data_IF_462669565179
#
_entry.id   IF_462669565179
#
_cell.length_a   1.000
_cell.length_b   1.000
_cell.length_c   1.000
_cell.angle_alpha   90.00
_cell.angle_beta   90.00
_cell.angle_gamma   90.00
#
_symmetry.space_group_name_H-M   'P 1'
#
loop_
_entity.id
_entity.type
_entity.pdbx_description
1 polymer ?
#
# COMPACT_ATOMS: atom_id res chain seq x y z
N UNK A 1 -0.94 -25.86 -21.74
CA UNK A 1 -1.87 -25.41 -20.94
C UNK A 1 -1.64 -25.15 -19.80
N UNK A 2 -1.05 -24.17 -19.40
CA UNK A 2 0.04 -24.03 -17.89
C UNK A 2 -1.26 -24.13 -16.67
N UNK A 3 -0.38 -24.59 -15.43
CA UNK A 3 -1.30 -24.82 -13.96
C UNK A 3 -1.22 -23.43 -13.46
N UNK A 4 -1.01 -22.08 -14.18
CA UNK A 4 -1.35 -20.79 -13.86
C UNK A 4 -2.37 -20.25 -13.03
N UNK A 5 -3.68 -21.29 -13.33
CA UNK A 5 -5.05 -21.42 -12.82
C UNK A 5 -6.17 -22.16 -11.75
N UNK A 6 -4.85 -22.83 -10.60
CA UNK A 6 -5.59 -23.01 -9.47
C UNK A 6 -6.12 -22.60 -8.42
N UNK A 7 -5.31 -21.60 -8.11
CA UNK A 7 -5.65 -21.10 -6.42
C UNK A 7 -6.54 -19.86 -6.47
N UNK A 8 -6.74 -19.05 -7.65
CA UNK A 8 -7.46 -17.94 -7.35
C UNK A 8 -9.08 -18.41 -7.03
N UNK A 9 -9.38 -19.23 -7.01
CA UNK A 9 -10.43 -20.29 -6.65
C UNK A 9 -10.63 -20.03 -5.58
N UNK A 10 -9.53 -20.56 -4.68
CA UNK A 10 -9.73 -21.18 -3.07
C UNK A 10 -9.81 -20.23 -2.29
N UNK A 11 -9.28 -19.22 -2.39
CA UNK A 11 -9.53 -18.32 -0.92
C UNK A 11 -10.82 -17.35 -1.53
N UNK A 12 -11.31 -16.99 -0.09
CA UNK A 12 -12.26 -16.04 -0.11
C UNK A 12 -12.01 -14.49 -0.14
N UNK A 13 -11.24 -13.84 -1.36
CA UNK A 13 -10.55 -13.04 -1.34
C UNK A 13 -11.48 -11.67 -1.47
N UNK A 14 -11.51 -10.49 -1.04
CA UNK A 14 -12.03 -9.29 -1.13
C UNK A 14 -12.11 -9.04 -2.75
N UNK A 15 -12.80 -8.12 -2.85
CA UNK A 15 -13.52 -6.99 -4.27
C UNK A 15 -11.98 -6.75 -4.84
N UNK A 16 -11.61 -7.21 -6.43
CA UNK A 16 -11.13 -7.01 -6.93
C UNK A 16 -9.46 -7.26 -6.43
N UNK A 17 -9.50 -8.44 -5.52
CA UNK A 17 -8.09 -8.63 -4.75
C UNK A 17 -7.66 -9.51 -5.89
N UNK A 18 -6.36 -9.86 -6.47
CA UNK A 18 -6.12 -11.09 -6.87
C UNK A 18 -4.23 -11.39 -6.70
N UNK A 19 -4.41 -13.09 -7.10
CA UNK A 19 -3.03 -13.50 -6.35
C UNK A 19 -2.13 -12.98 -7.22
N UNK A 20 -0.94 -12.38 -7.43
CA UNK A 20 0.01 -12.43 -8.50
C UNK A 20 0.85 -13.12 -8.38
N UNK A 21 1.41 -13.72 -7.46
CA UNK A 21 3.13 -14.20 -7.31
C UNK A 21 2.48 -15.56 -6.47
N UNK A 22 2.58 -16.78 -6.39
CA UNK A 22 3.32 -17.30 -5.53
C UNK A 22 4.62 -17.72 -5.06
N UNK A 23 5.52 -17.74 -4.09
CA UNK A 23 6.42 -18.05 -3.78
C UNK A 23 6.83 -19.23 -2.89
N UNK A 24 7.73 -19.22 -2.37
CA UNK A 24 8.17 -20.98 -1.87
C UNK A 24 7.64 -21.29 -0.28
N UNK A 25 6.80 -22.09 0.05
CA UNK A 25 7.06 -22.60 1.32
C UNK A 25 5.74 -21.33 1.97
N UNK A 26 4.65 -21.28 1.24
CA UNK A 26 3.32 -20.62 1.48
C UNK A 26 3.30 -18.80 1.56
N UNK A 27 4.69 -18.10 0.52
CA UNK A 27 4.93 -17.20 0.69
C UNK A 27 3.95 -16.52 -0.85
N UNK A 28 3.07 -15.49 -0.64
CA UNK A 28 2.15 -14.89 -1.46
C UNK A 28 2.16 -13.44 -1.40
N UNK A 29 2.33 -12.63 -2.90
CA UNK A 29 1.46 -12.20 -3.20
C UNK A 29 0.28 -11.49 -3.81
N UNK A 30 -0.24 -10.27 -2.96
CA UNK A 30 -1.87 -10.25 -3.96
C UNK A 30 -1.38 -8.56 -4.23
N UNK A 31 -2.59 -8.49 -5.36
CA UNK A 31 -2.58 -7.13 -5.94
C UNK A 31 -3.92 -6.89 -5.02
N UNK A 32 -4.32 -5.56 -4.21
CA UNK A 32 -4.83 -5.08 -3.42
C UNK A 32 -5.35 -4.19 -3.68
N UNK A 33 -6.90 -3.47 -4.33
CA UNK A 33 -7.27 -2.40 -4.69
C UNK A 33 -7.19 -1.20 -3.97
N UNK A 34 -7.52 0.02 -4.45
CA UNK A 34 -7.61 1.24 -3.83
C UNK A 34 -9.14 0.79 -3.02
N UNK A 35 -9.33 1.25 -2.38
CA UNK A 35 -10.51 0.96 -0.99
C UNK A 35 -10.78 -0.54 -0.06
N UNK A 36 -10.03 -0.77 -0.74
CA UNK A 36 -10.18 -2.30 -0.06
C UNK A 36 -9.14 -2.28 1.13
N UNK A 37 -9.90 -2.74 2.53
CA UNK A 37 -8.87 -3.10 3.84
C UNK A 37 -8.06 -4.14 3.69
N UNK A 38 -6.74 -3.72 4.32
CA UNK A 38 -5.61 -4.32 4.33
C UNK A 38 -6.19 -5.94 5.47
N UNK A 39 -7.14 -5.54 6.48
CA UNK A 39 -7.53 -5.69 7.48
C UNK A 39 -9.04 -5.11 7.88
N UNK A 40 -10.00 -6.11 8.58
CA UNK A 40 -10.98 -5.48 9.66
C UNK A 40 -10.61 -4.07 10.44
N UNK A 41 -11.68 -3.61 10.85
CA UNK A 41 -10.64 -2.54 11.83
C UNK A 41 -10.86 -2.79 13.15
N UNK A 42 -12.16 -3.57 13.65
CA UNK A 42 -12.76 -4.53 15.15
C UNK A 42 -12.40 -5.80 14.95
N UNK A 43 -11.80 -6.71 13.89
CA UNK A 43 -11.29 -8.01 13.62
C UNK A 43 -12.77 -8.62 13.14
N UNK A 44 -12.89 -9.78 12.95
CA UNK A 44 -14.67 -10.48 12.36
C UNK A 44 -14.36 -10.26 11.37
N UNK A 45 -15.74 -10.16 10.20
CA UNK A 45 -15.76 -10.06 8.77
C UNK A 45 -15.75 -9.27 8.79
N UNK A 46 -15.34 -8.67 7.35
CA UNK A 46 -15.27 -7.38 6.36
C UNK A 46 -15.58 -7.79 5.04
N UNK A 47 -16.86 -7.26 4.29
CA UNK A 47 -16.83 -7.74 2.68
C UNK A 47 -15.59 -6.56 2.35
N UNK A 48 -15.41 -5.38 2.24
CA UNK A 48 -14.46 -4.60 1.73
C UNK A 48 -13.14 -4.76 1.99
N UNK A 49 -12.27 -5.84 2.84
CA UNK A 49 -11.31 -6.21 3.72
C UNK A 49 -10.72 -7.06 2.12
N UNK A 50 -8.80 -7.47 2.94
CA UNK A 50 -8.57 -8.75 1.60
C UNK A 50 -8.93 -9.84 1.39
N UNK A 51 -9.54 -10.08 2.57
CA UNK A 51 -10.35 -11.52 2.49
C UNK A 51 -11.68 -10.93 2.93
N UNK A 52 -12.79 -11.57 2.64
CA UNK A 52 -14.35 -11.57 3.11
C UNK A 52 -14.04 -12.54 4.52
N UNK A 53 -13.27 -13.17 4.53
CA UNK A 53 -13.10 -14.07 6.01
C UNK A 53 -13.05 -13.52 7.32
N UNK A 54 -13.13 -14.11 7.98
CA UNK A 54 -12.77 -13.91 9.84
C UNK A 54 -11.48 -13.33 9.91
N UNK A 55 -11.15 -11.85 10.65
CA UNK A 55 -9.84 -11.84 10.55
C UNK A 55 -9.73 -12.16 12.48
N UNK A 56 -8.86 -12.20 12.86
CA UNK A 56 -8.14 -12.23 14.17
C UNK A 56 -7.04 -11.25 14.53
N UNK A 57 -7.56 -10.02 15.06
CA UNK A 57 -6.57 -9.14 15.91
C UNK A 57 -5.32 -9.86 16.33
N UNK A 58 -4.96 -10.75 16.93
CA UNK A 58 -4.58 -11.36 17.88
C UNK A 58 -3.78 -11.70 17.43
N UNK A 59 -3.82 -12.85 16.42
CA UNK A 59 -2.85 -13.61 15.15
C UNK A 59 -2.64 -12.90 14.19
N UNK A 60 -3.37 -12.03 13.77
CA UNK A 60 -2.82 -11.14 12.83
C UNK A 60 -3.03 -11.84 11.16
N UNK A 61 -3.93 -12.33 11.48
CA UNK A 61 -4.30 -13.99 10.36
C UNK A 61 -5.85 -13.58 9.84
N UNK A 62 -6.18 -14.22 9.15
CA UNK A 62 -7.42 -14.32 8.62
C UNK A 62 -7.82 -15.73 8.08
N UNK A 63 -8.95 -16.59 9.08
CA UNK A 63 -9.39 -17.75 9.44
C UNK A 63 -9.82 -18.19 8.05
N UNK A 64 -9.26 -18.94 7.08
CA UNK A 64 -9.85 -19.05 6.05
C UNK A 64 -10.87 -20.62 6.28
N UNK A 65 -12.24 -20.93 5.37
CA UNK A 65 -13.39 -21.94 5.98
C UNK A 65 -12.62 -22.99 5.45
N UNK A 66 -12.98 -23.77 5.64
CA UNK A 66 -12.85 -25.24 5.48
C UNK A 66 -13.19 -25.53 3.48
N UNK A 67 -14.41 -25.40 3.51
CA UNK A 67 -14.85 -25.14 2.19
C UNK A 67 -13.84 -24.43 0.88
N UNK A 68 -13.39 -23.24 1.58
CA UNK A 68 -12.33 -22.54 0.82
C UNK A 68 -10.92 -22.91 1.15
N UNK A 69 -10.17 -24.39 1.67
CA UNK A 69 -9.30 -24.27 1.80
C UNK A 69 -8.58 -24.45 3.21
N UNK A 70 -9.53 -24.01 4.29
CA UNK A 70 -9.29 -24.14 5.28
C UNK A 70 -7.70 -23.54 5.70
N UNK A 71 -7.24 -23.60 7.09
CA UNK A 71 -6.66 -23.10 8.10
C UNK A 71 -6.42 -21.41 7.87
N UNK A 72 -5.09 -20.75 8.11
CA UNK A 72 -5.04 -19.50 8.45
C UNK A 72 -4.15 -18.88 6.94
N UNK A 73 -4.07 -17.42 7.06
CA UNK A 73 -3.16 -16.81 6.38
C UNK A 73 -2.92 -15.38 7.19
N UNK A 74 -1.26 -15.41 7.25
CA UNK A 74 -0.94 -14.36 7.66
C UNK A 74 -1.26 -13.49 6.92
N UNK A 75 -1.09 -11.80 7.52
CA UNK A 75 -0.99 -10.50 6.91
C UNK A 75 0.84 -10.45 7.41
N UNK A 76 1.66 -10.19 6.64
CA UNK A 76 2.79 -9.71 6.40
C UNK A 76 3.10 -8.28 6.55
N UNK A 77 2.36 -7.37 6.37
CA UNK A 77 2.30 -6.21 6.15
C UNK A 77 0.88 -5.85 5.87
N UNK A 78 1.39 -4.04 5.71
CA UNK A 78 -0.82 -3.59 5.43
C UNK A 78 -0.32 -1.97 4.59
N UNK A 79 -1.11 -2.24 3.69
CA UNK A 79 -1.29 -0.64 2.91
C UNK A 79 -2.71 -0.20 3.65
N UNK A 80 -2.82 1.13 3.54
CA UNK A 80 -3.73 1.74 3.34
C UNK A 80 -5.00 1.57 3.04
N UNK A 81 -6.03 1.87 3.64
CA UNK A 81 -7.40 1.54 2.55
C UNK A 81 -7.58 1.97 1.01
N UNK A 82 -6.93 3.39 0.99
CA UNK A 82 -6.68 3.97 -0.26
C UNK A 82 -5.69 3.27 -1.21
N UNK A 83 -4.65 3.00 -0.40
CA UNK A 83 -3.62 2.47 -1.17
C UNK A 83 -3.62 1.18 -2.18
N UNK A 84 -3.15 1.52 -3.29
CA UNK A 84 -3.62 0.17 -4.13
C UNK A 84 -1.96 -0.65 -4.13
N UNK A 85 -2.30 -2.02 -4.60
CA UNK A 85 -0.54 -2.32 -5.05
C UNK A 85 -0.40 -3.94 -4.16
N UNK A 86 0.77 -4.41 -3.94
CA UNK A 86 1.48 -5.26 -3.78
C UNK A 86 1.59 -5.36 -2.67
N UNK A 87 0.62 -6.46 -1.50
CA UNK A 87 0.44 -6.82 -0.76
C UNK A 87 1.16 -8.14 -0.23
N UNK A 88 1.68 -8.47 0.44
CA UNK A 88 2.05 -10.05 1.19
C UNK A 88 1.44 -11.00 1.96
N UNK A 89 0.87 -11.87 1.76
CA UNK A 89 0.58 -12.93 3.16
C UNK A 89 1.28 -13.99 3.18
N UNK A 90 1.31 -14.82 4.47
CA UNK A 90 1.57 -16.42 4.06
C UNK A 90 0.29 -16.84 4.78
N UNK A 91 0.63 -18.28 4.14
CA UNK A 91 -0.21 -19.26 4.62
C UNK A 91 0.52 -20.41 5.68
N UNK A 92 1.52 -20.43 5.38
CA UNK A 92 2.92 -21.06 6.52
C UNK A 92 2.90 -20.26 8.15
N UNK A 93 3.03 -20.79 9.55
CA UNK A 93 3.26 -19.59 10.27
C UNK A 93 4.37 -19.50 10.26
N UNK A 94 5.42 -20.19 9.90
CA UNK A 94 7.10 -20.38 10.02
C UNK A 94 7.17 -18.93 8.87
N UNK A 95 6.76 -19.15 7.63
CA UNK A 95 6.61 -18.32 6.49
C UNK A 95 6.66 -16.66 6.81
N UNK A 96 5.45 -17.21 7.84
CA UNK A 96 5.02 -15.44 8.19
C UNK A 96 5.77 -14.61 9.72
N UNK A 97 6.66 -15.45 10.51
CA UNK A 97 7.13 -15.02 11.18
C UNK A 97 8.60 -14.98 10.67
N UNK A 98 8.90 -15.77 9.76
CA UNK A 98 10.22 -15.42 9.34
C UNK A 98 10.20 -13.55 8.43
N UNK A 99 9.73 -13.52 7.47
CA UNK A 99 9.13 -12.22 6.59
C UNK A 99 8.28 -11.07 7.87
N UNK A 100 7.93 -11.32 8.76
CA UNK A 100 7.38 -10.00 9.85
C UNK A 100 8.75 -9.63 10.30
N UNK A 101 9.63 -10.93 10.51
CA UNK A 101 10.95 -10.27 11.49
C UNK A 101 11.98 -9.81 10.58
N UNK A 102 12.07 -9.87 9.11
CA UNK A 102 12.69 -8.74 8.14
C UNK A 102 12.23 -7.62 7.61
N UNK A 103 10.39 -7.59 8.22
CA UNK A 103 9.88 -6.02 8.34
C UNK A 103 10.36 -5.65 9.15
N UNK A 104 10.22 -6.14 10.31
CA UNK A 104 10.95 -5.17 11.75
C UNK A 104 12.26 -4.91 11.74
N UNK A 105 13.07 -5.50 11.10
CA UNK A 105 14.55 -5.14 10.37
C UNK A 105 14.62 -4.53 9.59
N UNK A 106 14.11 -3.87 8.97
CA UNK A 106 13.89 -2.80 7.63
C UNK A 106 14.57 -3.53 6.62
N UNK A 107 15.03 -4.79 6.71
CA UNK A 107 15.50 -5.49 5.44
C UNK A 107 14.84 -5.28 4.54
N UNK A 108 13.38 -5.28 4.63
CA UNK A 108 12.48 -5.53 3.09
C UNK A 108 12.55 -3.91 2.16
N UNK A 109 12.67 -4.23 0.97
CA UNK A 109 12.57 -2.99 0.26
C UNK A 109 11.12 -2.85 -0.56
N UNK A 110 10.70 -1.93 -0.55
CA UNK A 110 9.60 -1.46 -0.86
C UNK A 110 9.39 -0.09 -1.99
N UNK A 111 9.08 -0.09 -2.73
CA UNK A 111 8.69 0.81 -3.83
C UNK A 111 7.32 1.47 -4.19
N UNK A 112 6.79 2.47 -4.08
CA UNK A 112 5.45 3.02 -4.20
C UNK A 112 6.06 3.97 -5.34
N UNK A 113 4.61 3.92 -6.09
CA UNK A 113 4.33 5.36 -7.27
C UNK A 113 3.22 6.00 -6.45
N UNK A 114 3.35 7.58 -6.35
CA UNK A 114 2.15 8.31 -6.36
C UNK A 114 1.69 9.35 -7.17
N UNK A 115 0.72 10.10 -7.94
CA UNK A 115 0.56 11.19 -8.29
C UNK A 115 0.30 12.00 -7.11
N UNK A 116 0.83 13.21 -7.18
CA UNK A 116 1.07 14.67 -6.39
C UNK A 116 0.32 15.82 -7.10
N UNK A 117 -0.23 16.64 -6.14
CA UNK A 117 -0.34 18.29 -6.64
C UNK A 117 1.15 18.50 -6.46
N UNK A 118 1.66 19.92 -7.15
CA UNK A 118 2.84 20.50 -7.47
C UNK A 118 3.78 19.92 -8.40
N UNK A 119 5.13 20.68 -7.90
CA UNK A 119 6.18 19.63 -8.19
C UNK A 119 7.45 19.65 -7.88
N UNK A 120 8.06 18.70 -7.08
CA UNK A 120 9.07 18.61 -6.46
C UNK A 120 10.47 19.59 -6.53
N UNK A 121 10.93 20.55 -5.63
CA UNK A 121 11.80 21.75 -6.01
C UNK A 121 13.05 20.40 -6.38
N UNK A 122 13.22 19.49 -6.31
CA UNK A 122 14.34 18.47 -6.35
C UNK A 122 14.12 17.25 -6.92
N UNK A 123 14.56 16.47 -8.08
CA UNK A 123 14.21 15.31 -9.01
C UNK A 123 14.61 14.12 -7.63
N UNK A 124 15.49 14.24 -7.28
CA UNK A 124 15.84 13.33 -6.48
C UNK A 124 15.97 13.78 -4.90
N UNK A 125 15.37 13.27 -4.00
CA UNK A 125 15.81 13.78 -2.26
C UNK A 125 15.37 12.71 -1.32
N UNK A 126 16.40 12.65 -0.13
CA UNK A 126 16.13 11.66 0.87
C UNK A 126 15.06 12.63 2.00
N UNK A 127 14.13 12.31 2.40
CA UNK A 127 13.54 12.81 3.33
C UNK A 127 13.20 11.99 4.42
N UNK A 128 13.73 12.83 5.73
CA UNK A 128 13.81 12.79 7.07
C UNK A 128 13.18 13.12 7.57
N UNK A 129 12.05 12.91 8.70
CA UNK A 129 10.90 13.12 9.18
C UNK A 129 10.89 12.29 10.73
N UNK A 130 10.33 13.26 11.49
CA UNK A 130 9.38 12.78 12.74
C UNK A 130 8.29 12.81 12.26
N UNK A 131 7.21 11.45 13.23
CA UNK A 131 6.25 11.33 12.69
C UNK A 131 5.34 10.69 13.78
N UNK A 132 4.73 11.29 14.35
CA UNK A 132 3.70 11.05 15.80
C UNK A 132 2.80 10.36 15.46
N UNK A 133 2.12 9.26 15.89
CA UNK A 133 1.09 8.97 15.61
C UNK A 133 0.03 9.40 17.16
N UNK A 134 -0.92 9.81 16.50
CA UNK A 134 -2.26 10.26 17.42
C UNK A 134 -3.78 9.68 17.38
N UNK A 135 -4.42 9.00 18.17
CA UNK A 135 -5.59 8.74 18.38
C UNK A 135 -6.29 9.87 18.55
N UNK A 136 -7.20 10.26 17.61
CA UNK A 136 -8.51 11.31 17.82
C UNK A 136 -9.29 10.53 17.73
N UNK A 137 -10.94 10.67 18.30
CA UNK A 137 -12.36 10.08 18.37
C UNK A 137 -12.00 8.86 17.79
N UNK A 138 -11.47 7.75 17.82
CA UNK A 138 -11.07 6.48 17.80
C UNK A 138 -10.63 5.92 16.48
N UNK A 139 -9.66 7.35 15.84
CA UNK A 139 -9.38 7.38 14.77
C UNK A 139 -8.03 7.18 14.88
N UNK A 140 -6.99 6.45 14.23
CA UNK A 140 -5.83 6.53 13.98
C UNK A 140 -5.10 7.58 13.00
N UNK A 141 -4.58 8.86 13.31
CA UNK A 141 -3.68 9.70 12.60
C UNK A 141 -2.00 9.58 12.87
N UNK A 142 -1.61 10.29 12.03
CA UNK A 142 -0.54 10.84 12.00
C UNK A 142 -0.08 11.92 11.52
N UNK A 143 0.70 12.70 12.26
CA UNK A 143 1.06 14.05 12.08
C UNK A 143 2.69 14.55 12.31
N UNK A 144 3.33 15.16 11.19
CA UNK A 144 4.63 15.68 12.03
C UNK A 144 4.49 15.91 13.66
N UNK A 145 5.76 15.56 14.32
CA UNK A 145 5.73 15.92 15.65
C UNK A 145 7.05 15.32 16.10
N UNK A 146 7.33 15.01 17.54
CA UNK A 146 8.11 14.26 18.01
C UNK A 146 8.27 12.49 18.37
N UNK A 147 7.17 11.85 17.22
CA UNK A 147 7.22 10.83 17.07
C UNK A 147 8.75 9.79 16.73
N UNK A 148 8.26 9.01 16.12
CA UNK A 148 9.26 7.95 15.39
C UNK A 148 10.01 8.48 14.01
N UNK A 149 11.06 8.45 13.79
CA UNK A 149 11.93 8.83 12.22
C UNK A 149 11.52 8.32 11.54
N UNK A 150 10.98 8.45 10.36
CA UNK A 150 10.71 8.26 9.23
C UNK A 150 11.35 8.89 8.18
N UNK A 151 11.99 7.94 7.49
CA UNK A 151 13.03 7.84 6.09
C UNK A 151 12.65 7.19 5.14
N UNK A 152 12.30 8.13 3.95
CA UNK A 152 12.10 7.57 2.10
C UNK A 152 12.99 8.33 1.32
N UNK A 153 13.71 7.62 0.65
CA UNK A 153 13.84 8.49 -1.06
C UNK A 153 12.66 8.92 -1.91
N UNK A 154 12.54 9.89 -2.72
CA UNK A 154 12.16 10.20 -3.51
C UNK A 154 12.71 10.08 -4.84
N UNK A 155 12.09 9.96 -5.89
CA UNK A 155 12.95 9.87 -7.14
C UNK A 155 11.57 10.50 -7.80
N UNK A 156 11.23 11.94 -8.85
CA UNK A 156 11.01 11.87 -9.69
C UNK A 156 10.56 11.22 -11.10
N UNK A 157 9.28 11.17 -11.50
CA UNK A 157 9.23 10.27 -12.66
C UNK A 157 9.07 11.06 -13.78
N UNK A 158 8.35 12.16 -13.54
CA UNK A 158 7.85 13.09 -14.21
C UNK A 158 7.18 14.23 -14.09
N UNK A 159 6.63 15.14 -14.51
CA UNK A 159 5.64 15.82 -14.39
C UNK A 159 4.77 16.89 -15.29
N UNK A 160 3.67 17.34 -15.29
CA UNK A 160 2.75 17.76 -16.47
C UNK A 160 1.80 18.83 -15.64
N UNK A 161 1.08 19.32 -16.34
CA UNK A 161 -0.07 20.38 -15.58
C UNK A 161 -1.25 19.85 -16.46
N UNK A 162 -1.77 19.02 -15.14
CA UNK A 162 -3.35 18.77 -15.53
C UNK A 162 -4.79 18.98 -15.44
N UNK A 163 -5.40 19.09 -15.07
CA UNK A 163 -6.89 19.96 -14.84
C UNK A 163 -6.79 20.75 -13.20
N UNK A 164 -5.98 20.31 -12.16
CA UNK A 164 -6.10 21.10 -10.83
C UNK A 164 -4.53 21.74 -10.77
N UNK A 165 -3.96 22.05 -11.68
CA UNK A 165 -2.99 22.65 -11.95
C UNK A 165 -1.48 21.98 -12.29
N UNK A 166 -0.26 22.33 -11.43
CA UNK A 166 1.02 21.58 -11.15
C UNK A 166 0.97 20.10 -11.00
N UNK A 167 1.27 19.35 -11.15
CA UNK A 167 1.56 17.50 -11.06
C UNK A 167 2.48 16.68 -11.03
N UNK A 168 2.55 15.81 -10.70
CA UNK A 168 4.49 15.05 -10.48
C UNK A 168 3.83 13.58 -10.35
N UNK A 169 4.68 13.09 -10.66
CA UNK A 169 4.39 11.46 -10.55
C UNK A 169 6.09 10.89 -10.02
N UNK A 170 5.44 10.59 -8.40
CA UNK A 170 6.89 9.97 -7.83
C UNK A 170 7.06 8.50 -7.29
N UNK A 171 8.18 8.29 -7.49
CA UNK A 171 8.66 7.10 -6.97
C UNK A 171 8.83 7.21 -5.31
N UNK A 172 8.53 6.81 -4.43
CA UNK A 172 8.95 6.54 -3.49
C UNK A 172 9.41 5.23 -2.71
N UNK A 173 10.76 5.62 -2.07
CA UNK A 173 11.00 4.04 -1.59
C UNK A 173 11.58 4.53 0.11
N UNK A 174 10.28 3.74 1.19
CA UNK A 174 10.42 4.08 2.27
C UNK A 174 11.24 3.18 3.13
N UNK A 175 12.23 3.64 3.64
CA UNK A 175 13.03 2.91 4.12
C UNK A 175 12.49 2.44 5.55
N UNK A 176 11.56 2.96 6.45
CA UNK A 176 11.10 3.01 7.42
C UNK A 176 9.34 2.31 7.46
N UNK A 177 8.28 2.23 8.15
CA UNK A 177 7.21 1.73 7.68
C UNK A 177 6.25 2.60 9.00
N UNK A 178 6.42 3.64 9.08
CA UNK A 178 5.24 4.48 10.38
C UNK A 178 4.28 4.81 9.73
N UNK A 179 2.81 4.76 10.00
CA UNK A 179 1.67 5.10 9.77
C UNK A 179 1.52 6.26 9.14
N UNK A 180 0.95 6.01 7.41
CA UNK A 180 0.78 7.06 6.62
C UNK A 180 1.96 7.62 6.30
N UNK A 181 3.30 7.16 6.39
CA UNK A 181 4.56 7.74 6.07
C UNK A 181 4.17 8.84 4.83
N UNK A 182 4.18 8.19 3.86
CA UNK A 182 4.44 8.64 2.58
C UNK A 182 3.66 9.90 2.34
N UNK A 183 2.48 9.87 2.75
CA UNK A 183 1.07 10.97 2.77
C UNK A 183 1.60 11.93 3.77
N UNK A 184 2.17 11.91 4.76
CA UNK A 184 2.38 12.92 5.56
C UNK A 184 3.63 13.49 4.80
N UNK A 185 4.87 13.04 4.68
CA UNK A 185 5.76 13.41 3.56
C UNK A 185 5.66 14.10 2.88
N UNK A 186 5.06 13.42 1.76
CA UNK A 186 4.44 14.15 0.80
C UNK A 186 3.36 15.49 1.17
N UNK A 187 2.55 15.77 1.83
CA UNK A 187 1.88 16.94 2.51
C UNK A 187 2.78 17.75 3.16
N UNK A 188 4.09 17.44 3.89
CA UNK A 188 4.70 18.29 4.42
C UNK A 188 5.51 19.33 3.64
N UNK A 189 5.87 18.55 2.39
CA UNK A 189 6.27 19.06 1.04
C UNK A 189 5.87 19.82 0.13
N UNK A 190 4.53 20.22 0.52
CA UNK A 190 3.59 21.18 -0.71
C UNK A 190 3.06 20.23 -1.79
N UNK A 191 3.37 18.44 -1.80
CA UNK A 191 3.36 18.02 -2.83
C UNK A 191 1.97 16.99 -2.25
N UNK A 192 0.91 17.33 -1.80
CA UNK A 192 -0.20 16.58 -1.30
C UNK A 192 -0.61 15.06 -2.61
N UNK A 193 -0.11 13.87 -2.17
CA UNK A 193 -0.85 13.06 -3.16
C UNK A 193 -2.75 13.12 -3.70
N UNK A 194 -2.79 12.85 -4.89
CA UNK A 194 -4.28 13.41 -5.52
C UNK A 194 -4.93 12.44 -4.76
N UNK A 195 -6.05 12.55 -4.21
CA UNK A 195 -7.67 11.82 -4.13
C UNK A 195 -7.13 11.45 -2.38
N UNK A 196 -5.86 12.29 -1.71
CA UNK A 196 -5.34 11.55 -0.10
C UNK A 196 -6.91 13.09 0.84
N UNK A 197 -7.63 11.88 1.70
CA UNK A 197 -9.21 12.41 2.02
C UNK A 197 -8.77 12.99 3.31
N UNK A 198 -7.16 12.76 3.69
CA UNK A 198 -6.47 13.19 5.29
C UNK A 198 -5.52 14.24 4.99
N UNK A 199 -4.88 13.89 3.91
CA UNK A 199 -3.49 14.75 4.30
C UNK A 199 -3.55 15.42 2.78
N UNK A 200 -4.32 15.46 2.17
CA UNK A 200 -4.42 16.09 0.63
C UNK A 200 -5.07 17.61 0.62
N UNK A 201 -4.84 18.01 -0.85
CA UNK A 201 -5.21 20.25 -1.58
C UNK A 201 -6.64 18.94 -0.73
N UNK A 202 -7.90 19.34 -0.40
CA UNK A 202 -9.41 18.98 -0.23
C UNK A 202 -10.18 19.91 -1.43
N UNK A 203 -9.50 21.49 -1.93
CA UNK A 203 -9.90 22.14 -2.62
C UNK A 203 -9.65 21.54 -4.19
N UNK A 204 -8.28 21.19 -4.50
CA UNK A 204 -7.40 20.19 -6.00
C UNK A 204 -8.19 19.10 -6.14
N UNK A 205 -8.54 17.88 -5.07
CA UNK A 205 -9.29 16.63 -5.04
C UNK A 205 -11.06 17.14 -5.55
N UNK A 206 -11.08 18.08 -5.15
CA UNK A 206 -12.67 18.80 -5.61
C UNK A 206 -12.81 19.12 -7.36
N UNK A 207 -11.64 19.70 -7.60
CA UNK A 207 -11.48 19.79 -8.83
C UNK A 207 -11.08 19.12 -9.77
N UNK A 208 -10.15 18.27 -9.14
CA UNK A 208 -9.89 16.86 -10.28
C UNK A 208 -10.85 16.06 -10.13
N UNK A 209 -11.35 15.27 -9.30
CA UNK A 209 -12.78 14.51 -9.13
C UNK A 209 -13.91 15.48 -10.52
N UNK A 210 -14.15 16.13 -10.03
CA UNK A 210 -15.51 17.01 -10.91
C UNK A 210 -14.93 16.62 -12.42
N UNK A 211 -13.89 17.45 -12.83
CA UNK A 211 -13.21 17.39 -14.47
C UNK A 211 -12.84 15.95 -14.84
N UNK A 212 -12.56 15.01 -14.17
CA UNK A 212 -11.60 13.66 -14.31
C UNK A 212 -12.86 12.24 -14.22
N UNK A 213 -13.57 13.07 -13.50
CA UNK A 213 -14.89 11.71 -12.86
C UNK A 213 -13.94 10.45 -11.83
N UNK A 214 -12.59 10.92 -11.61
CA UNK A 214 -11.69 9.69 -10.98
C UNK A 214 -11.73 10.06 -9.44
N UNK A 215 -12.20 9.05 -8.84
CA UNK A 215 -11.83 8.77 -7.34
C UNK A 215 -10.75 7.91 -7.04
N UNK A 216 -10.48 8.06 -5.52
CA UNK A 216 -9.28 7.42 -4.74
C UNK A 216 -8.43 7.86 -4.83
N UNK A 217 -7.32 7.51 -3.92
CA UNK A 217 -5.69 8.19 -3.66
C UNK A 217 -5.17 7.57 -4.62
N UNK A 218 -3.84 7.94 -5.72
CA UNK A 218 -2.90 8.00 -6.82
C UNK A 218 -1.77 7.78 -5.52
N UNK A 219 -1.96 6.46 -4.68
CA UNK A 219 -0.78 6.18 -3.90
C UNK A 219 -0.87 4.62 -4.13
N UNK A 220 0.38 4.45 -4.98
CA UNK A 220 0.33 2.72 -5.17
C UNK A 220 1.67 1.54 -4.84
N UNK A 221 1.30 0.74 -4.35
CA UNK A 221 2.78 0.14 -3.33
C UNK A 221 2.95 -1.15 -5.20
N UNK A 222 4.11 -0.76 -5.73
CA UNK A 222 4.27 -0.82 -7.65
C UNK A 222 5.26 -2.64 -7.17
N UNK A 223 5.88 -2.40 -5.77
CA UNK A 223 7.03 -3.39 -6.03
C UNK A 223 7.32 -4.24 -4.17
N UNK A 224 7.33 -4.90 -3.68
CA UNK A 224 8.30 -5.44 -2.71
C UNK A 224 9.34 -6.52 -2.63
N UNK A 225 10.39 -6.74 -2.28
CA UNK A 225 11.41 -7.38 -2.11
C UNK A 225 11.99 -7.36 -1.06
N UNK A 226 11.97 -8.71 -0.34
CA UNK A 226 12.63 -9.39 0.83
C UNK A 226 13.13 -10.46 0.94
N UNK A 227 14.18 -10.52 1.78
CA UNK A 227 14.69 -11.67 1.89
C UNK A 227 14.48 -12.59 2.49
N UNK A 228 14.30 -13.76 1.68
CA UNK A 228 13.82 -14.98 2.27
C UNK A 228 14.57 -16.43 1.90
N UNK A 229 14.85 -17.14 2.69
CA UNK A 229 15.67 -18.39 2.56
C UNK A 229 16.96 -18.49 2.20
N UNK A 230 17.68 -17.30 2.42
CA UNK A 230 19.04 -17.05 1.68
C UNK A 230 19.31 -16.47 0.07
N UNK A 231 17.57 -16.60 -0.50
CA UNK A 231 17.39 -15.41 -1.67
C UNK A 231 16.89 -14.22 -1.48
N UNK A 232 16.89 -13.57 -2.69
CA UNK A 232 16.35 -12.53 -2.63
C UNK A 232 14.34 -12.60 -3.53
N UNK A 233 13.32 -13.08 -2.89
CA UNK A 233 11.92 -13.19 -3.51
C UNK A 233 11.12 -11.37 -3.29
N UNK A 234 11.14 -11.51 -5.06
CA UNK A 234 9.72 -9.90 -5.16
C UNK A 234 8.72 -10.35 -6.12
N UNK A 235 7.93 -9.37 -6.00
CA UNK A 235 6.75 -9.59 -6.56
C UNK A 235 6.64 -7.80 -6.67
N UNK A 236 5.54 -7.76 -7.83
CA UNK A 236 5.39 -6.21 -7.97
C UNK A 236 3.74 -6.48 -8.86
N UNK A 237 2.98 -5.34 -8.85
CA UNK A 237 2.06 -4.95 -9.31
C UNK A 237 2.06 -3.92 -9.84
N UNK A 238 1.92 -3.93 -11.55
CA UNK A 238 1.68 -3.02 -12.34
C UNK A 238 1.13 -1.74 -12.44
N UNK A 239 1.76 -0.22 -12.02
CA UNK A 239 1.26 0.99 -11.92
C UNK A 239 0.01 1.41 -13.07
N UNK A 240 -1.10 1.45 -12.43
CA UNK A 240 -1.94 1.63 -13.03
C UNK A 240 -2.29 2.95 -14.39
N UNK A 241 -2.55 2.37 -15.58
CA UNK A 241 -2.11 3.41 -16.94
C UNK A 241 -2.64 4.64 -16.42
N UNK A 242 -3.92 5.48 -15.58
CA UNK A 242 -4.44 6.33 -15.01
C UNK A 242 -3.59 7.25 -14.57
N UNK A 243 -2.27 6.73 -14.05
CA UNK A 243 -1.25 7.62 -12.93
C UNK A 243 -0.30 8.47 -14.19
N UNK A 244 0.24 7.72 -15.30
CA UNK A 244 0.76 8.74 -16.31
C UNK A 244 -0.33 9.55 -16.98
N UNK A 245 -1.49 8.97 -17.02
CA UNK A 245 -2.40 9.80 -18.10
C UNK A 245 -2.74 11.30 -17.67
N UNK A 246 -2.46 11.06 -16.33
CA UNK A 246 -2.77 12.22 -15.26
C UNK A 246 -1.92 14.00 -15.65
N UNK A 247 -0.65 13.21 -16.42
CA UNK A 247 0.36 14.24 -16.24
C UNK A 247 0.08 14.92 -18.12
N UNK A 248 -0.45 13.82 -18.99
CA UNK A 248 -0.77 14.36 -20.13
C UNK A 248 -1.37 15.57 -20.81
N UNK A 249 -2.57 15.84 -19.80
CA UNK A 249 -3.48 16.95 -19.80
C UNK A 249 -3.81 18.10 -19.99
#
# INVERSE_FOLDING_TARGET
MSEENKTSGRWPLGPGVEIVKEGPAGLYALSKPSGVRSQPKEGGKDAQALFTSSYSLRDEAYHIPPDKGGGKVWLLHRLDGGTSGVILVANEEQTAAEVKYAFAQHQVRKKYVAVVFGWPERVNAVWKDRIEVVKDRGRVRARPGNGSWAEAVMKERGRGKGVAGAMSLLELEPKTGRTHQLRIQCSQRNLPIVGDRTYGDFEKNRVFTKSTGQQGMFLHAERVKVPFRGNDWEASVAVPEGFRDLLRK
#
